data_IF_346541782073
#
_entry.id   IF_346541782073
#
_cell.length_a   1.000
_cell.length_b   1.000
_cell.length_c   1.000
_cell.angle_alpha   90.00
_cell.angle_beta   90.00
_cell.angle_gamma   90.00
#
_symmetry.space_group_name_H-M   'P 1'
#
loop_
_entity.id
_entity.type
_entity.pdbx_description
1 polymer ?
#
# COMPACT_ATOMS: atom_id res chain seq x y z
N UNK A 1 -12.37 16.66 -4.24
CA UNK A 1 -11.35 16.37 -3.43
C UNK A 1 -9.91 16.36 -4.24
N UNK A 2 -8.99 16.22 -3.28
CA UNK A 2 -7.51 16.64 -4.13
C UNK A 2 -7.17 15.48 -5.40
N UNK A 3 -7.66 14.55 -5.36
CA UNK A 3 -7.32 14.19 -7.03
C UNK A 3 -8.13 14.42 -7.86
N UNK A 4 -9.21 15.36 -8.15
CA UNK A 4 -10.08 15.60 -9.34
C UNK A 4 -9.77 15.93 -10.30
N UNK A 5 -8.45 16.33 -10.12
CA UNK A 5 -7.30 16.96 -11.71
C UNK A 5 -6.69 15.83 -12.51
N UNK A 6 -6.50 14.57 -11.82
CA UNK A 6 -5.96 13.16 -12.52
C UNK A 6 -6.63 12.72 -13.42
N UNK A 7 -6.16 12.19 -14.45
CA UNK A 7 -6.66 11.42 -15.44
C UNK A 7 -6.49 10.39 -16.14
N UNK A 8 -7.10 9.04 -16.48
CA UNK A 8 -6.56 8.47 -17.36
C UNK A 8 -6.00 8.66 -18.24
N UNK A 9 -4.80 8.80 -19.12
CA UNK A 9 -4.07 9.03 -20.44
C UNK A 9 -4.28 7.59 -21.48
N UNK A 10 -4.21 7.75 -22.54
CA UNK A 10 -4.08 6.40 -23.40
C UNK A 10 -2.79 6.14 -23.35
N UNK A 11 -1.84 6.31 -23.19
CA UNK A 11 -0.27 5.77 -22.94
C UNK A 11 -0.25 4.99 -21.90
N UNK A 12 -0.76 5.17 -21.00
CA UNK A 12 -0.30 5.12 -20.05
C UNK A 12 -1.77 3.92 -19.28
N UNK A 13 -2.44 3.53 -20.47
CA UNK A 13 -3.76 2.69 -19.68
C UNK A 13 -2.99 0.95 -19.88
N UNK A 14 -1.72 0.44 -20.63
CA UNK A 14 -1.50 -0.78 -20.77
C UNK A 14 -0.71 -1.15 -19.40
N UNK A 15 0.00 0.18 -19.18
CA UNK A 15 0.24 -0.12 -17.48
C UNK A 15 0.31 -0.29 -16.57
N UNK A 16 -1.41 0.46 -16.41
CA UNK A 16 -2.81 0.36 -15.01
C UNK A 16 -2.92 -0.59 -15.33
N UNK A 17 -3.38 -1.57 -16.46
CA UNK A 17 -4.02 -2.63 -16.33
C UNK A 17 -2.77 -3.46 -16.13
N UNK A 18 -1.87 -3.96 -16.15
CA UNK A 18 -0.33 -4.39 -15.73
C UNK A 18 -0.53 -4.42 -14.12
N UNK A 19 -0.58 -3.21 -13.91
CA UNK A 19 -0.39 -3.26 -12.19
C UNK A 19 -1.74 -3.44 -11.77
N UNK A 20 -3.09 -3.29 -12.16
CA UNK A 20 -4.51 -3.79 -11.38
C UNK A 20 -4.32 -5.56 -11.37
N UNK A 21 -3.92 -6.15 -12.14
CA UNK A 21 -3.74 -7.28 -11.99
C UNK A 21 -2.14 -8.01 -10.97
N UNK A 22 -1.62 -6.53 -10.56
CA UNK A 22 -0.70 -7.29 -9.39
C UNK A 22 -0.86 -6.28 -7.86
N UNK A 23 -1.95 -5.58 -7.83
CA UNK A 23 -2.06 -5.14 -6.55
C UNK A 23 -3.16 -6.24 -5.70
N UNK A 24 -3.46 -6.22 -4.29
CA UNK A 24 -3.58 -7.44 -3.80
C UNK A 24 -5.27 -7.55 -3.56
N UNK A 25 -5.49 -5.73 -3.36
CA UNK A 25 -6.99 -5.64 -3.30
C UNK A 25 -7.44 -5.87 -4.85
N UNK A 26 -9.08 -6.15 -4.77
CA UNK A 26 -9.22 -5.97 -5.71
C UNK A 26 -10.39 -4.45 -6.56
N UNK A 27 -9.96 -4.18 -7.80
CA UNK A 27 -10.09 -2.27 -7.92
C UNK A 27 -11.98 -3.13 -8.75
N UNK A 28 -12.55 -2.23 -8.21
CA UNK A 28 -13.96 -2.70 -8.70
C UNK A 28 -14.00 -1.77 -9.68
N UNK A 29 -13.63 -0.28 -9.96
CA UNK A 29 -14.01 0.36 -10.63
C UNK A 29 -13.19 0.16 -12.11
N UNK A 30 -13.84 0.39 -13.12
CA UNK A 30 -13.16 0.52 -14.46
C UNK A 30 -11.69 1.13 -14.30
N UNK A 31 -10.55 0.47 -14.96
CA UNK A 31 -9.50 1.17 -15.13
C UNK A 31 -9.34 2.11 -15.85
N UNK A 32 -10.49 2.82 -16.83
CA UNK A 32 -10.28 4.00 -17.53
C UNK A 32 -11.01 5.21 -16.41
N UNK A 33 -11.25 4.93 -15.43
CA UNK A 33 -11.74 5.93 -14.38
C UNK A 33 -10.69 6.50 -13.91
N UNK A 34 -10.40 7.58 -13.34
CA UNK A 34 -9.50 8.35 -12.55
C UNK A 34 -9.45 7.65 -10.91
N UNK A 35 -10.63 7.12 -10.65
CA UNK A 35 -10.67 6.97 -9.07
C UNK A 35 -10.14 5.21 -9.13
N UNK A 36 -9.99 4.39 -10.55
CA UNK A 36 -8.98 3.27 -10.53
C UNK A 36 -8.03 3.67 -10.43
N UNK A 37 -7.54 4.50 -10.96
CA UNK A 37 -5.97 4.83 -11.04
C UNK A 37 -5.37 5.32 -10.13
N UNK A 38 -6.09 5.93 -9.04
CA UNK A 38 -5.65 6.05 -7.63
C UNK A 38 -5.43 5.29 -6.95
N UNK A 39 -6.30 4.38 -7.05
CA UNK A 39 -6.55 2.84 -6.47
C UNK A 39 -5.37 2.45 -6.51
N UNK A 40 -5.15 1.65 -7.79
CA UNK A 40 -4.11 1.16 -8.20
C UNK A 40 -2.57 1.67 -8.22
N UNK A 41 -2.45 2.93 -8.31
CA UNK A 41 -1.25 3.86 -7.75
C UNK A 41 -0.87 3.91 -6.31
N UNK A 42 -2.20 3.94 -5.05
CA UNK A 42 -1.76 3.92 -4.06
C UNK A 42 -1.47 2.38 -3.74
N UNK A 43 -1.86 1.48 -3.94
CA UNK A 43 -2.02 -0.03 -4.26
C UNK A 43 -0.36 -0.28 -4.26
N UNK A 44 0.00 0.27 -5.77
CA UNK A 44 1.42 -0.76 -6.36
C UNK A 44 2.60 0.55 -5.72
N UNK A 45 2.27 1.58 -4.68
CA UNK A 45 3.08 1.96 -4.01
C UNK A 45 3.11 1.49 -2.69
N UNK A 46 2.30 1.00 -1.98
CA UNK A 46 2.22 0.25 -0.83
C UNK A 46 3.10 -1.43 -1.06
N UNK A 47 2.72 -1.77 -2.54
CA UNK A 47 3.17 -2.98 -2.97
C UNK A 47 4.96 -2.78 -3.55
N UNK A 48 5.34 -1.51 -3.34
CA UNK A 48 6.52 -1.23 -4.07
C UNK A 48 7.24 -1.89 -5.21
N UNK A 49 5.65 -1.75 -6.12
CA UNK A 49 6.33 -2.02 -7.62
C UNK A 49 7.04 -0.66 -8.29
N UNK A 50 7.04 -1.26 -9.27
CA UNK A 50 8.53 -0.27 -10.20
C UNK A 50 7.32 0.38 -11.38
N UNK A 51 7.67 1.14 -11.72
CA UNK A 51 6.58 2.09 -12.87
C UNK A 51 7.42 2.22 -14.17
N UNK A 52 6.94 2.25 -14.98
CA UNK A 52 7.83 2.81 -16.23
C UNK A 52 7.74 4.20 -16.79
N UNK A 53 6.33 4.65 -16.78
CA UNK A 53 5.48 5.87 -17.23
C UNK A 53 6.20 6.48 -16.23
N UNK A 54 6.61 7.86 -16.55
CA UNK A 54 7.14 9.48 -15.92
C UNK A 54 5.74 9.66 -15.49
N UNK A 55 4.96 9.87 -16.19
CA UNK A 55 3.50 10.56 -16.20
C UNK A 55 2.75 9.47 -14.94
N UNK A 56 2.81 8.30 -14.81
CA UNK A 56 2.54 7.85 -13.83
C UNK A 56 3.22 7.98 -12.49
N UNK A 57 4.73 7.76 -12.33
CA UNK A 57 5.46 8.06 -10.82
C UNK A 57 4.98 9.55 -10.59
N UNK A 58 4.83 10.17 -11.38
CA UNK A 58 4.13 11.51 -10.62
C UNK A 58 3.17 11.65 -10.20
N UNK A 59 2.33 10.79 -10.82
CA UNK A 59 0.83 10.88 -10.25
C UNK A 59 1.02 10.49 -8.67
N UNK A 60 1.94 9.33 -8.81
CA UNK A 60 1.88 8.30 -7.62
C UNK A 60 2.17 8.93 -6.33
N UNK A 61 3.79 9.99 -6.61
CA UNK A 61 4.21 10.58 -5.93
C UNK A 61 3.06 12.07 -5.42
N UNK A 62 2.42 12.56 -6.45
CA UNK A 62 1.41 13.54 -5.84
C UNK A 62 0.15 12.93 -4.97
N UNK A 63 -0.32 11.45 -5.25
CA UNK A 63 -1.32 10.88 -4.48
C UNK A 63 -0.61 10.61 -2.93
N UNK A 64 0.54 10.07 -2.79
CA UNK A 64 1.03 9.55 -2.04
C UNK A 64 1.55 10.60 -1.16
N UNK A 65 2.00 11.71 -1.42
CA UNK A 65 1.72 12.83 -0.23
C UNK A 65 0.50 13.19 0.46
N UNK A 66 -0.58 13.04 -0.37
CA UNK A 66 -1.96 13.43 0.29
C UNK A 66 -2.54 12.10 1.31
N UNK A 67 -1.99 11.25 0.55
CA UNK A 67 -2.41 10.06 1.27
C UNK A 67 -2.42 9.40 2.88
N UNK A 68 -1.17 10.01 3.18
CA UNK A 68 -1.24 9.88 4.58
C UNK A 68 -1.96 11.04 5.56
N UNK A 69 -2.75 11.55 5.16
CA UNK A 69 -3.44 12.46 6.02
C UNK A 69 -4.50 12.40 5.71
N UNK A 70 -5.46 12.06 5.00
CA UNK A 70 -6.06 11.76 4.08
C UNK A 70 -6.83 10.19 5.29
N UNK A 71 -5.89 9.22 4.67
CA UNK A 71 -6.35 8.22 5.36
C UNK A 71 -6.75 8.37 6.88
N UNK A 72 -5.48 9.28 7.67
CA UNK A 72 -5.91 9.70 8.90
C UNK A 72 -6.62 10.27 9.41
N UNK A 73 -7.00 11.13 8.37
CA UNK A 73 -8.86 11.83 8.65
C UNK A 73 -9.51 10.84 9.06
N UNK A 74 -9.55 9.81 7.37
CA UNK A 74 -10.86 8.94 7.78
C UNK A 74 -10.81 7.81 8.90
N UNK A 75 -9.59 7.60 9.24
CA UNK A 75 -9.30 6.70 10.94
C UNK A 75 -9.96 7.52 11.68
N UNK A 76 -9.66 9.02 12.31
CA UNK A 76 -10.61 9.48 13.06
C UNK A 76 -11.58 9.97 12.86
N UNK A 77 -12.32 10.28 11.64
CA UNK A 77 -14.08 10.03 11.64
C UNK A 77 -14.60 9.31 11.89
N UNK A 78 -14.46 7.65 11.91
CA UNK A 78 -14.25 6.57 12.12
C UNK A 78 -14.53 5.74 13.36
N UNK A 79 -13.43 6.67 14.14
CA UNK A 79 -12.92 6.17 15.52
C UNK A 79 -13.89 6.96 16.25
N UNK A 80 -14.05 8.66 15.85
CA UNK A 80 -15.15 9.17 16.14
C UNK A 80 -16.84 8.53 16.44
N UNK A 81 -16.87 7.94 15.55
CA UNK A 81 -18.15 7.13 14.89
C UNK A 81 -18.29 5.83 15.78
N UNK A 82 -17.25 5.18 16.65
CA UNK A 82 -17.59 4.13 17.63
C UNK A 82 -17.28 3.00 16.17
N UNK A 83 -17.25 2.96 15.12
CA UNK A 83 -17.10 1.61 14.38
C UNK A 83 -15.20 1.06 14.40
N UNK A 84 -15.81 0.20 15.27
CA UNK A 84 -14.50 -0.91 15.46
C UNK A 84 -13.83 -1.52 14.83
N UNK A 85 -14.24 -2.23 13.80
CA UNK A 85 -13.69 -3.03 12.89
C UNK A 85 -13.45 -2.09 11.67
N UNK A 86 -14.07 -1.03 11.07
CA UNK A 86 -13.49 0.03 10.43
C UNK A 86 -12.56 1.01 10.84
N UNK A 87 -12.23 1.05 12.46
CA UNK A 87 -11.45 2.04 13.28
C UNK A 87 -10.10 1.09 12.49
N UNK A 88 -10.28 -0.29 13.17
CA UNK A 88 -9.36 -1.24 13.31
C UNK A 88 -8.39 -1.29 11.43
N UNK A 89 -9.45 -1.68 10.41
CA UNK A 89 -8.95 -0.95 9.05
C UNK A 89 -8.12 -0.04 8.66
N UNK A 90 -8.91 1.06 8.95
CA UNK A 90 -8.49 2.68 8.93
C UNK A 90 -7.11 2.78 9.10
N UNK A 91 -6.77 2.30 10.42
CA UNK A 91 -5.91 2.23 11.23
C UNK A 91 -4.14 1.47 10.22
N UNK A 92 -4.96 0.40 9.74
CA UNK A 92 -4.15 -0.18 9.25
C UNK A 92 -3.44 0.06 8.22
N UNK A 93 -4.41 0.94 7.03
CA UNK A 93 -4.24 1.61 5.81
C UNK A 93 -3.52 2.51 6.14
N UNK A 94 -3.30 3.21 7.62
CA UNK A 94 -2.51 4.26 7.70
C UNK A 94 -0.78 4.00 8.16
N UNK A 95 -1.11 2.86 8.39
CA UNK A 95 0.35 1.91 8.72
C UNK A 95 1.10 1.75 7.60
N UNK A 96 0.45 1.39 6.44
CA UNK A 96 0.83 0.71 5.30
C UNK A 96 1.34 1.65 4.08
N UNK A 97 0.15 2.55 4.56
CA UNK A 97 0.82 4.27 3.67
C UNK A 97 1.92 4.05 4.31
N UNK A 98 2.49 4.50 5.07
CA UNK A 98 3.32 5.87 5.96
C UNK A 98 4.60 4.65 6.27
N UNK A 99 4.26 3.14 6.13
CA UNK A 99 5.07 2.14 6.46
C UNK A 99 6.18 1.64 4.95
N UNK A 100 5.24 2.03 4.06
CA UNK A 100 5.36 1.43 2.41
C UNK A 100 5.00 -0.04 2.14
N UNK A 101 4.41 -0.62 2.81
CA UNK A 101 4.15 -2.48 3.31
C UNK A 101 2.87 -2.85 3.58
N UNK A 102 2.53 -3.91 3.03
CA UNK A 102 1.72 -4.92 3.37
C UNK A 102 1.26 -5.14 5.09
N UNK A 103 0.17 -5.08 5.54
CA UNK A 103 0.12 -5.70 6.68
C UNK A 103 0.08 -7.35 6.83
N UNK A 104 0.06 -7.63 5.91
CA UNK A 104 0.87 -8.99 5.75
C UNK A 104 2.20 -10.09 5.56
N UNK A 105 3.05 -8.56 5.34
CA UNK A 105 4.67 -8.42 5.06
C UNK A 105 4.69 -8.77 6.54
N UNK A 106 6.42 -9.07 6.91
CA UNK A 106 7.11 -9.40 8.18
C UNK A 106 7.05 -7.88 8.35
N UNK A 107 7.04 -7.90 9.87
CA UNK A 107 7.56 -6.35 10.82
C UNK A 107 8.64 -5.90 10.29
N UNK A 108 9.93 -6.64 10.64
CA UNK A 108 10.99 -6.46 10.39
C UNK A 108 11.63 -5.51 9.12
N UNK A 109 10.46 -5.61 7.77
CA UNK A 109 10.39 -4.33 6.99
C UNK A 109 10.54 -2.92 7.53
N UNK A 110 10.57 -2.77 8.67
CA UNK A 110 10.38 -1.71 9.38
C UNK A 110 12.00 -1.54 9.42
N UNK A 111 12.90 -2.02 9.79
CA UNK A 111 13.68 -1.74 10.05
C UNK A 111 14.98 -1.08 8.95
N UNK A 112 15.59 -0.16 9.04
CA UNK A 112 16.16 -0.07 7.66
C UNK A 112 18.09 -1.07 7.66
N UNK A 113 18.27 -1.19 8.55
CA UNK A 113 19.36 -1.68 9.11
C UNK A 113 19.87 -3.42 8.70
N UNK A 114 18.06 -3.78 8.55
CA UNK A 114 18.48 -5.05 7.71
C UNK A 114 18.08 -5.54 6.59
N UNK A 115 19.67 -6.17 6.08
CA UNK A 115 19.15 -6.27 4.52
C UNK A 115 18.22 -7.28 4.26
N UNK A 116 17.48 -6.67 3.06
CA UNK A 116 16.55 -7.11 2.27
C UNK A 116 15.61 -8.53 1.83
N UNK A 117 17.34 -9.31 1.35
CA UNK A 117 17.58 -10.57 1.58
C UNK A 117 17.17 -11.52 2.35
N UNK A 118 17.83 -10.97 3.38
CA UNK A 118 17.40 -11.94 4.88
C UNK A 118 15.79 -11.54 4.88
N UNK A 119 15.17 -10.37 5.13
CA UNK A 119 13.88 -10.38 4.93
C UNK A 119 13.09 -11.36 4.09
N UNK A 120 13.20 -11.16 2.58
CA UNK A 120 13.04 -11.74 1.90
C UNK A 120 12.50 -13.27 1.62
N UNK A 121 14.04 -13.94 2.62
CA UNK A 121 14.44 -15.63 3.19
C UNK A 121 12.86 -15.77 4.25
N UNK A 122 12.97 -15.03 5.19
CA UNK A 122 11.81 -15.19 6.69
C UNK A 122 10.80 -15.21 5.96
N UNK A 123 10.40 -13.96 4.82
CA UNK A 123 9.05 -14.29 4.37
C UNK A 123 8.88 -15.11 3.47
N UNK A 124 9.57 -16.06 2.77
CA UNK A 124 8.96 -17.17 1.83
C UNK A 124 9.10 -18.43 2.88
N UNK A 125 10.37 -18.21 3.87
CA UNK A 125 9.87 -19.27 5.09
C UNK A 125 8.67 -20.38 5.74
N UNK A 126 7.36 -19.11 5.60
CA UNK A 126 6.42 -18.92 5.95
C UNK A 126 5.40 -19.80 6.74
N UNK A 127 6.57 -20.52 7.89
CA UNK A 127 6.62 -21.47 9.03
C UNK A 127 6.80 -20.87 10.03
N UNK A 128 7.10 -19.89 10.50
CA UNK A 128 7.38 -18.89 11.24
C UNK A 128 5.81 -17.72 11.67
N UNK A 129 5.46 -17.71 12.36
CA UNK A 129 4.66 -16.50 12.80
C UNK A 129 5.07 -15.46 13.61
N UNK A 130 5.15 -14.09 13.11
CA UNK A 130 5.86 -13.27 13.85
C UNK A 130 6.39 -13.33 15.34
N UNK A 131 5.35 -13.88 15.86
CA UNK A 131 5.21 -14.43 17.18
C UNK A 131 5.86 -15.18 17.95
N UNK A 132 6.18 -16.14 16.99
CA UNK A 132 7.56 -16.90 17.10
C UNK A 132 8.63 -16.90 17.30
N UNK A 133 9.02 -14.93 17.16
CA UNK A 133 10.42 -14.70 16.98
C UNK A 133 10.68 -14.26 18.14
N UNK A 134 9.78 -14.18 19.16
CA UNK A 134 10.20 -13.53 20.44
C UNK A 134 10.84 -14.98 21.51
N UNK A 135 10.15 -16.06 21.23
CA UNK A 135 10.36 -17.04 21.83
C UNK A 135 12.14 -17.97 21.31
N UNK A 136 12.55 -17.36 20.34
CA UNK A 136 13.81 -17.46 20.19
C UNK A 136 15.11 -17.06 20.34
N UNK A 137 15.60 -17.80 21.16
CA UNK A 137 17.29 -17.62 21.49
C UNK A 137 18.38 -17.30 20.50
N UNK A 138 19.21 -16.32 20.59
CA UNK A 138 20.39 -16.39 19.16
C UNK A 138 21.56 -17.69 19.61
N UNK A 139 21.80 -18.22 19.14
CA UNK A 139 22.40 -19.56 19.03
C UNK A 139 23.77 -18.85 18.62
#
# INVERSE_FOLDING_TARGET
>A
GEFKNLAVREEEKMELHKLADRVPIPIKESIEEPTAKVNVLLQAYISQLKLEGFALMADMTYITQSAGRLMRALYEIVLRRGWASLTLRTLGLCKMVDKRMWGSMIPLRQFTQIPIEIIKKLEKKDVLSWERFFDMSPQ
#
